data_IF_281409886195
#
_entry.id   IF_281409886195
#
_cell.length_a   1.000
_cell.length_b   1.000
_cell.length_c   1.000
_cell.angle_alpha   90.00
_cell.angle_beta   90.00
_cell.angle_gamma   90.00
#
_symmetry.space_group_name_H-M   'P 1'
#
loop_
_entity.id
_entity.type
_entity.pdbx_description
1 polymer ?
#
# COMPACT_ATOMS: atom_id res chain seq x y z
N UNK A 1 33.02 0.32 4.15
CA UNK A 1 32.93 -0.02 2.95
C UNK A 1 31.74 -1.08 3.87
N UNK A 2 30.65 -0.87 2.79
CA UNK A 2 29.10 -1.61 3.65
C UNK A 2 28.02 -1.35 2.77
N UNK A 3 28.40 -2.54 1.76
CA UNK A 3 26.86 -3.26 1.30
C UNK A 3 27.01 -5.07 0.42
N UNK A 4 26.68 -5.60 1.54
CA UNK A 4 26.40 -6.70 0.90
C UNK A 4 26.48 -7.00 -0.44
N UNK A 5 27.34 -7.51 -1.41
CA UNK A 5 27.42 -8.31 -2.55
C UNK A 5 25.91 -9.60 -2.52
N UNK A 6 25.26 -8.78 -2.78
CA UNK A 6 23.77 -9.69 -2.80
C UNK A 6 24.11 -11.09 -3.71
N UNK A 7 24.28 -12.13 -3.72
CA UNK A 7 24.32 -13.46 -4.15
C UNK A 7 22.88 -12.84 -5.52
N UNK A 8 23.61 -13.50 -7.17
CA UNK A 8 22.55 -12.88 -8.39
C UNK A 8 21.56 -13.47 -8.23
N UNK A 9 21.17 -14.25 -7.61
CA UNK A 9 19.57 -15.26 -7.50
C UNK A 9 18.65 -14.12 -6.47
N UNK A 10 19.33 -13.28 -5.48
CA UNK A 10 18.78 -12.49 -4.58
C UNK A 10 18.54 -11.12 -5.12
N UNK A 11 19.82 -10.73 -6.24
CA UNK A 11 19.56 -9.69 -7.32
C UNK A 11 18.58 -9.52 -8.05
N UNK A 12 18.28 -10.63 -9.00
CA UNK A 12 17.18 -11.01 -9.90
C UNK A 12 16.07 -10.85 -9.33
N UNK A 13 15.65 -11.59 -7.87
CA UNK A 13 14.59 -11.24 -7.04
C UNK A 13 13.96 -9.89 -6.44
N UNK A 14 15.19 -9.04 -6.44
CA UNK A 14 15.12 -7.83 -5.38
C UNK A 14 14.73 -7.01 -7.22
N UNK A 15 14.59 -7.37 -8.36
CA UNK A 15 14.23 -6.50 -9.21
C UNK A 15 12.92 -5.88 -9.53
N UNK A 16 12.56 -4.67 -9.41
CA UNK A 16 11.07 -4.34 -9.10
C UNK A 16 10.41 -5.17 -10.36
N UNK A 17 9.01 -5.47 -10.30
CA UNK A 17 8.14 -6.04 -10.63
C UNK A 17 7.76 -4.54 -11.33
N UNK A 18 7.44 -4.58 -12.69
CA UNK A 18 7.22 -4.12 -14.04
C UNK A 18 5.19 -3.30 -13.27
N UNK A 19 5.14 -2.56 -13.46
CA UNK A 19 3.93 -1.87 -13.08
C UNK A 19 2.40 -2.58 -14.36
N UNK A 20 2.97 -2.77 -15.05
CA UNK A 20 2.19 -3.84 -16.24
C UNK A 20 1.45 -5.35 -15.06
N UNK A 21 2.61 -5.83 -14.30
CA UNK A 21 2.40 -7.09 -13.44
C UNK A 21 1.94 -6.79 -12.19
N UNK A 22 1.97 -5.71 -12.39
CA UNK A 22 1.40 -5.31 -10.76
C UNK A 22 -0.27 -6.23 -10.38
N UNK A 23 -0.64 -6.99 -9.00
CA UNK A 23 -1.99 -6.89 -8.85
C UNK A 23 -3.25 -5.69 -8.82
N UNK A 24 -3.72 -5.85 -9.80
CA UNK A 24 -5.32 -4.40 -9.49
C UNK A 24 -6.02 -4.70 -8.34
N UNK A 25 -6.42 -3.55 -7.68
CA UNK A 25 -6.54 -3.83 -6.10
C UNK A 25 -7.97 -4.25 -6.13
N UNK A 26 -8.35 -5.08 -5.24
CA UNK A 26 -9.92 -5.62 -5.04
C UNK A 26 -10.75 -3.96 -5.34
N UNK A 27 -11.85 -4.94 -5.58
CA UNK A 27 -12.86 -3.87 -5.67
C UNK A 27 -13.15 -3.46 -3.83
N UNK A 28 -12.80 -4.20 -2.97
CA UNK A 28 -12.90 -3.78 -1.32
C UNK A 28 -11.57 -2.49 -0.71
N UNK A 29 -10.94 -3.27 -1.42
CA UNK A 29 -9.44 -2.24 -1.35
C UNK A 29 -9.33 -0.75 -2.03
N UNK A 30 -10.07 -0.91 -3.36
CA UNK A 30 -10.34 0.37 -3.71
C UNK A 30 -10.99 1.02 -3.04
N UNK A 31 -12.40 0.98 -2.39
CA UNK A 31 -13.37 1.47 -1.72
C UNK A 31 -12.84 1.75 -0.42
N UNK A 32 -11.69 1.33 0.60
CA UNK A 32 -10.99 1.72 1.31
C UNK A 32 -10.62 2.37 1.22
N UNK A 33 -9.58 2.76 -0.15
CA UNK A 33 -8.42 3.87 -0.29
C UNK A 33 -9.39 4.98 -0.90
N UNK A 34 -10.69 4.85 -1.44
CA UNK A 34 -11.47 6.04 -1.14
C UNK A 34 -12.32 6.77 0.04
N UNK A 35 -12.31 5.78 1.27
CA UNK A 35 -12.80 6.37 2.53
C UNK A 35 -11.86 6.64 3.02
N UNK A 36 -10.42 6.36 2.83
CA UNK A 36 -9.32 7.38 3.42
C UNK A 36 -8.71 8.35 2.75
N UNK A 37 -8.84 8.30 1.37
CA UNK A 37 -8.25 9.63 0.78
C UNK A 37 -9.46 10.82 0.92
N UNK A 38 -11.03 10.72 1.00
CA UNK A 38 -12.23 11.21 1.50
C UNK A 38 -11.49 11.97 3.00
N UNK A 39 -11.37 11.43 3.82
CA UNK A 39 -11.38 11.38 5.50
C UNK A 39 -9.82 12.62 5.20
N UNK A 40 -8.88 12.58 4.59
CA UNK A 40 -7.60 12.89 4.73
C UNK A 40 -8.04 14.48 4.01
N UNK A 41 -9.08 14.69 2.86
CA UNK A 41 -8.72 15.57 1.90
C UNK A 41 -9.78 16.43 2.95
N UNK A 42 -11.23 16.01 3.15
CA UNK A 42 -12.27 16.57 3.12
C UNK A 42 -12.35 16.79 5.15
N UNK A 43 -12.04 15.74 5.86
CA UNK A 43 -11.81 16.24 6.93
C UNK A 43 -10.52 16.70 7.56
N UNK A 44 -9.31 16.31 6.94
CA UNK A 44 -7.99 16.96 7.92
C UNK A 44 -7.52 16.17 8.18
N UNK A 45 -7.83 14.79 8.59
CA UNK A 45 -7.68 13.58 9.31
C UNK A 45 -5.80 13.04 8.98
N UNK A 46 -5.42 12.58 9.62
CA UNK A 46 -4.21 12.25 9.59
C UNK A 46 -4.70 10.81 8.80
N UNK A 47 -3.12 9.90 8.09
CA UNK A 47 -3.53 8.69 7.84
C UNK A 47 -4.06 7.69 8.38
N UNK A 48 -3.56 7.35 9.61
CA UNK A 48 -3.65 6.76 10.89
C UNK A 48 -5.30 7.00 11.44
N UNK A 49 -5.41 8.12 11.43
CA UNK A 49 -7.16 8.11 12.07
C UNK A 49 -8.17 7.74 11.14
N UNK A 50 -7.72 8.19 9.45
CA UNK A 50 -8.50 7.89 8.46
C UNK A 50 -8.74 6.32 8.48
N UNK A 51 -6.93 5.65 8.39
CA UNK A 51 -7.63 4.09 8.38
C UNK A 51 -8.05 3.28 9.84
N UNK A 52 -8.57 4.25 10.92
CA UNK A 52 -9.09 3.60 12.00
C UNK A 52 -10.49 3.47 11.73
N UNK A 53 -10.96 4.01 10.50
CA UNK A 53 -12.58 4.38 10.16
C UNK A 53 -12.69 3.03 9.39
N UNK A 54 -11.69 2.12 9.02
CA UNK A 54 -11.99 1.02 8.41
C UNK A 54 -11.91 -0.21 9.53
N UNK A 55 -11.31 -0.18 10.67
CA UNK A 55 -10.97 -0.91 11.25
C UNK A 55 -12.23 -1.20 11.64
N UNK A 56 -13.53 -0.06 11.95
CA UNK A 56 -14.63 -0.42 12.57
C UNK A 56 -15.83 -0.87 11.30
N UNK A 57 -15.17 -1.36 10.24
CA UNK A 57 -16.51 -1.40 8.99
C UNK A 57 -16.52 -3.61 9.67
N UNK A 58 -15.69 -3.93 10.21
CA UNK A 58 -15.79 -5.47 10.20
C UNK A 58 -16.00 -5.97 11.94
N UNK A 59 -17.70 -5.39 11.93
CA UNK A 59 -18.26 -6.00 13.13
C UNK A 59 -19.22 -6.76 12.25
#
# INVERSE_FOLDING_TARGET
AGSPVLPDHVQRWSQPIPTDQWAKPSPVLQKATRTVEDAMRKQKMTFMNACALLGKQTQ
#
